data_IF_248643161878
#
_entry.id   IF_248643161878
#
_cell.length_a   1.000
_cell.length_b   1.000
_cell.length_c   1.000
_cell.angle_alpha   90.00
_cell.angle_beta   90.00
_cell.angle_gamma   90.00
#
_symmetry.space_group_name_H-M   'P 1'
#
loop_
_entity.id
_entity.type
_entity.pdbx_description
1 polymer ?
#
# COMPACT_ATOMS: atom_id res chain seq x y z
N UNK A 1 13.88 -33.06 9.24
CA UNK A 1 14.24 -32.13 9.87
C UNK A 1 13.30 -31.02 10.10
N UNK A 2 13.12 -30.33 11.35
CA UNK A 2 11.98 -29.45 11.64
C UNK A 2 12.97 -28.20 11.81
N UNK A 3 12.15 -27.29 11.24
CA UNK A 3 12.33 -25.98 11.36
C UNK A 3 12.16 -24.68 12.80
N UNK A 4 12.78 -24.11 13.37
CA UNK A 4 12.34 -23.77 14.50
C UNK A 4 12.47 -22.31 14.38
N UNK A 5 11.31 -21.87 14.86
CA UNK A 5 10.63 -20.23 14.32
C UNK A 5 11.90 -19.42 15.23
N UNK A 6 12.40 -18.51 14.56
CA UNK A 6 13.74 -17.47 15.04
C UNK A 6 12.83 -16.25 16.03
N UNK A 7 11.54 -16.31 15.83
CA UNK A 7 10.92 -15.52 16.57
C UNK A 7 9.33 -16.31 17.56
N UNK A 8 10.06 -17.07 18.45
CA UNK A 8 9.09 -18.35 18.97
C UNK A 8 7.90 -17.26 19.61
N UNK A 9 7.93 -16.26 20.06
CA UNK A 9 6.77 -15.64 20.90
C UNK A 9 6.14 -14.13 19.93
N UNK A 10 5.87 -14.15 18.60
CA UNK A 10 5.52 -13.70 17.73
C UNK A 10 4.05 -14.16 17.63
N UNK A 11 3.45 -14.02 17.88
CA UNK A 11 1.89 -14.27 17.75
C UNK A 11 0.83 -13.67 16.86
N UNK A 12 -0.48 -13.97 16.84
CA UNK A 12 -1.39 -13.59 15.73
C UNK A 12 -1.71 -12.06 15.94
N UNK A 13 -1.86 -10.99 15.39
CA UNK A 13 -1.98 -9.87 15.80
C UNK A 13 -3.37 -9.29 16.10
N UNK A 14 -4.00 -8.43 17.04
CA UNK A 14 -5.15 -8.45 17.74
C UNK A 14 -5.88 -8.06 16.73
N UNK A 15 -5.68 -7.64 15.67
CA UNK A 15 -6.80 -7.26 14.34
C UNK A 15 -6.97 -8.50 13.44
N UNK A 16 -6.03 -9.55 13.46
CA UNK A 16 -6.80 -10.76 13.21
C UNK A 16 -7.27 -11.49 13.83
N UNK A 17 -7.45 -11.70 15.69
CA UNK A 17 -8.16 -12.09 16.23
C UNK A 17 -9.85 -11.39 16.02
N UNK A 18 -9.50 -10.14 16.36
CA UNK A 18 -10.71 -9.62 16.55
C UNK A 18 -11.61 -9.44 15.08
N UNK A 19 -10.90 -9.88 14.10
CA UNK A 19 -11.79 -10.54 12.40
C UNK A 19 -12.29 -11.42 12.43
N UNK A 20 -11.20 -12.23 13.22
CA UNK A 20 -12.01 -13.71 12.80
C UNK A 20 -13.37 -14.17 14.27
N UNK A 21 -12.97 -13.25 14.90
CA UNK A 21 -14.43 -13.32 15.86
C UNK A 21 -14.91 -12.57 15.54
N UNK A 22 -14.93 -11.17 14.48
CA UNK A 22 -16.32 -10.82 13.92
C UNK A 22 -16.62 -11.89 13.33
N UNK A 23 -16.09 -12.04 12.15
CA UNK A 23 -16.23 -13.41 11.10
C UNK A 23 -17.15 -14.47 11.96
N UNK A 24 -16.94 -15.00 13.17
CA UNK A 24 -17.46 -16.18 13.68
C UNK A 24 -18.84 -16.10 14.37
N UNK A 25 -18.71 -14.71 14.73
CA UNK A 25 -20.28 -14.26 15.15
C UNK A 25 -21.01 -13.59 14.26
N UNK A 26 -20.78 -13.16 12.41
CA UNK A 26 -21.57 -13.18 11.74
C UNK A 26 -21.91 -11.24 12.11
N UNK A 27 -20.71 -10.54 12.96
CA UNK A 27 -21.07 -9.17 13.14
C UNK A 27 -20.09 -8.43 12.09
N UNK A 28 -20.96 -7.05 12.41
CA UNK A 28 -19.78 -5.80 11.53
C UNK A 28 -18.76 -5.72 12.14
N UNK A 29 -17.42 -5.89 11.32
CA UNK A 29 -16.35 -5.87 12.21
C UNK A 29 -15.67 -4.23 11.87
N UNK A 30 -15.88 -3.42 13.29
CA UNK A 30 -15.36 -2.59 13.97
C UNK A 30 -13.69 -2.51 14.29
N UNK A 31 -13.16 -3.01 14.50
CA UNK A 31 -12.60 -3.32 15.12
C UNK A 31 -10.93 -2.52 13.67
N UNK A 32 -11.12 -2.82 12.58
CA UNK A 32 -10.05 -2.35 11.67
C UNK A 32 -10.93 -2.03 10.77
N UNK A 33 -10.73 -0.38 10.17
CA UNK A 33 -10.72 0.29 8.94
C UNK A 33 -10.84 -0.63 7.65
N UNK A 34 -11.62 -0.92 7.06
CA UNK A 34 -11.87 -1.92 5.80
C UNK A 34 -12.63 -0.50 4.32
N UNK A 35 -12.19 -0.60 3.20
CA UNK A 35 -12.77 -0.01 2.84
C UNK A 35 -13.69 -0.97 1.88
N UNK A 36 -15.43 -0.22 1.85
CA UNK A 36 -16.65 -1.38 1.62
C UNK A 36 -17.11 -0.95 -0.08
N UNK A 37 -15.63 -0.34 -0.71
CA UNK A 37 -15.94 0.14 -2.08
C UNK A 37 -14.79 -0.62 -2.64
N UNK A 38 -15.35 -0.95 -3.98
CA UNK A 38 -14.25 -1.44 -5.14
C UNK A 38 -13.54 -0.24 -5.43
N UNK A 39 -11.82 -0.39 -5.72
CA UNK A 39 -11.03 0.81 -6.45
C UNK A 39 -11.96 1.26 -7.77
N UNK A 40 -11.25 1.99 -8.58
CA UNK A 40 -11.97 3.04 -9.40
C UNK A 40 -11.66 2.40 -10.67
N UNK A 41 -12.15 2.14 -11.33
CA UNK A 41 -11.78 0.91 -12.98
C UNK A 41 -11.39 1.24 -13.37
N UNK A 42 -11.08 2.99 -13.52
CA UNK A 42 -10.03 3.67 -14.60
C UNK A 42 -8.21 2.97 -14.13
N UNK A 43 -8.71 2.98 -12.66
CA UNK A 43 -6.99 2.25 -12.19
C UNK A 43 -6.94 1.37 -11.90
N UNK A 44 -8.08 0.53 -12.26
CA UNK A 44 -7.80 -1.14 -12.18
C UNK A 44 -7.41 -1.55 -13.92
N UNK A 45 -7.77 -0.78 -14.87
CA UNK A 45 -7.59 -0.55 -16.19
C UNK A 45 -5.80 -0.71 -16.42
N UNK A 46 -5.87 1.04 -16.20
CA UNK A 46 -3.95 0.99 -15.88
C UNK A 46 -3.53 0.30 -15.34
N UNK A 47 -3.50 -0.58 -14.21
CA UNK A 47 -3.04 -1.35 -13.22
C UNK A 47 -2.50 -2.52 -14.46
N UNK A 48 -3.48 -3.14 -15.27
CA UNK A 48 -3.56 -4.76 -16.12
C UNK A 48 -2.71 -3.78 -17.31
N UNK A 49 -2.93 -2.61 -17.93
CA UNK A 49 -2.40 -1.82 -19.52
C UNK A 49 -1.04 -2.04 -19.01
N UNK A 50 -0.14 -1.49 -18.02
CA UNK A 50 1.01 -0.88 -17.63
C UNK A 50 1.51 -2.74 -17.17
N UNK A 51 1.18 -2.94 -16.37
CA UNK A 51 1.71 -4.93 -16.25
C UNK A 51 1.82 -5.94 -17.52
N UNK A 52 1.12 -5.55 -18.35
CA UNK A 52 0.52 -6.36 -19.63
C UNK A 52 2.07 -5.44 -20.69
N UNK A 53 2.26 -4.29 -20.99
CA UNK A 53 3.81 -3.97 -21.13
C UNK A 53 4.54 -3.89 -20.48
N UNK A 54 4.68 -4.81 -19.92
CA UNK A 54 6.40 -5.15 -19.28
C UNK A 54 6.92 -4.42 -18.24
N UNK A 55 5.60 -2.97 -17.70
CA UNK A 55 6.05 -2.21 -16.82
C UNK A 55 6.01 -3.05 -15.16
N UNK A 56 6.64 -4.09 -14.95
CA UNK A 56 6.70 -5.08 -13.74
C UNK A 56 8.22 -5.50 -13.21
N UNK A 57 9.03 -4.81 -13.70
CA UNK A 57 10.33 -5.04 -13.51
C UNK A 57 11.12 -4.16 -11.95
N UNK A 58 12.09 -4.29 -11.82
CA UNK A 58 12.44 -3.54 -10.40
C UNK A 58 12.59 -1.94 -11.14
N UNK A 59 12.05 -1.49 -9.57
CA UNK A 59 12.32 0.10 -9.79
C UNK A 59 13.30 1.21 -9.38
N UNK A 60 13.69 1.96 -9.41
CA UNK A 60 14.50 2.74 -8.27
C UNK A 60 14.03 2.76 -7.01
N UNK A 61 15.44 2.62 -5.89
CA UNK A 61 14.70 2.84 -4.76
C UNK A 61 13.90 4.06 -4.18
N UNK A 62 13.87 4.43 -4.61
CA UNK A 62 12.97 5.98 -4.51
C UNK A 62 11.97 6.21 -5.53
N UNK A 63 11.78 5.47 -6.09
CA UNK A 63 10.96 5.33 -7.08
C UNK A 63 10.66 5.80 -8.47
N UNK A 64 10.33 5.21 -9.67
CA UNK A 64 10.14 5.86 -11.05
C UNK A 64 10.12 7.63 -11.50
N UNK A 65 10.98 8.26 -11.58
CA UNK A 65 10.99 10.10 -11.09
C UNK A 65 9.77 10.35 -12.32
N UNK A 66 9.18 9.68 -12.71
CA UNK A 66 7.50 10.18 -13.54
C UNK A 66 6.63 10.09 -12.34
N UNK A 67 6.43 9.13 -11.62
CA UNK A 67 5.57 8.77 -10.61
C UNK A 67 6.37 9.93 -9.42
N UNK A 68 6.94 10.66 -9.26
CA UNK A 68 7.96 11.32 -8.13
C UNK A 68 7.53 13.20 -8.48
N UNK A 69 7.25 13.42 -9.76
CA UNK A 69 7.04 14.28 -10.72
C UNK A 69 5.62 14.46 -10.72
N UNK A 70 5.37 13.41 -10.82
CA UNK A 70 3.32 13.74 -10.41
C UNK A 70 2.82 13.94 -9.56
N UNK A 71 3.59 13.53 -8.20
CA UNK A 71 3.13 13.34 -7.01
C UNK A 71 3.75 14.94 -6.35
N UNK A 72 5.05 15.25 -7.09
CA UNK A 72 5.01 16.58 -6.62
C UNK A 72 3.82 18.01 -7.11
N UNK A 73 3.64 17.63 -8.45
CA UNK A 73 2.42 18.28 -9.25
C UNK A 73 1.45 17.66 -8.03
N UNK A 74 0.64 16.92 -7.94
CA UNK A 74 -0.57 16.57 -7.07
C UNK A 74 -0.47 17.47 -5.52
N UNK A 75 0.34 17.56 -5.26
CA UNK A 75 1.16 17.99 -4.10
C UNK A 75 0.80 19.45 -4.08
N UNK A 76 1.35 20.37 -5.45
CA UNK A 76 1.33 21.85 -5.53
C UNK A 76 -0.27 21.83 -5.70
N UNK A 77 -0.77 21.30 -6.29
CA UNK A 77 -2.29 21.39 -6.48
C UNK A 77 -3.49 21.56 -5.20
N UNK A 78 -3.18 19.84 -4.40
CA UNK A 78 -4.29 19.62 -3.56
C UNK A 78 -4.01 20.99 -1.87
N UNK A 79 -2.10 21.11 -1.79
CA UNK A 79 -1.76 21.81 -0.43
C UNK A 79 -0.62 23.10 -0.64
N UNK A 80 -0.94 23.76 -1.84
CA UNK A 80 0.16 24.96 -2.41
C UNK A 80 1.45 24.94 -1.90
N UNK A 81 2.00 23.65 -2.27
CA UNK A 81 3.43 23.31 -1.87
C UNK A 81 3.79 22.13 -2.81
N UNK A 82 4.84 22.57 -3.63
CA UNK A 82 5.87 21.48 -4.27
C UNK A 82 7.05 20.95 -4.14
N UNK A 83 7.12 19.44 -3.64
CA UNK A 83 7.97 18.91 -2.84
C UNK A 83 9.09 19.07 -4.41
N UNK A 84 10.39 19.23 -3.74
CA UNK A 84 11.13 18.96 -4.96
C UNK A 84 11.48 16.61 -5.18
N UNK A 85 11.20 16.72 -6.70
CA UNK A 85 10.44 15.47 -6.75
C UNK A 85 12.45 14.17 -6.47
N UNK A 86 13.65 14.46 -6.85
CA UNK A 86 14.64 14.01 -6.62
C UNK A 86 14.79 13.83 -4.93
N UNK A 87 14.39 15.02 -4.15
CA UNK A 87 15.32 15.01 -2.61
C UNK A 87 14.43 14.91 -1.97
N UNK A 88 12.63 14.97 -1.78
CA UNK A 88 12.09 15.60 -1.45
C UNK A 88 10.52 14.51 -1.34
N UNK A 89 10.46 13.58 -2.09
CA UNK A 89 9.35 12.65 -2.74
C UNK A 89 10.59 10.83 -2.70
N UNK A 90 10.12 10.08 -1.74
CA UNK A 90 10.18 9.19 -1.92
C UNK A 90 8.93 7.93 -1.92
N UNK A 91 8.72 6.74 -2.74
CA UNK A 91 7.89 6.11 -3.07
C UNK A 91 7.97 4.90 -2.72
N UNK A 92 7.22 4.23 -1.45
CA UNK A 92 7.55 3.56 -0.33
C UNK A 92 6.29 2.07 -0.28
N UNK A 93 6.51 0.81 0.13
CA UNK A 93 5.79 -0.32 -0.27
C UNK A 93 4.56 0.04 1.37
N UNK A 94 3.70 1.00 0.88
CA UNK A 94 2.81 1.32 2.34
C UNK A 94 3.34 2.24 3.95
N UNK A 95 2.67 2.62 4.56
CA UNK A 95 2.57 3.53 5.46
C UNK A 95 3.60 2.83 6.75
N UNK A 96 3.85 1.52 6.57
CA UNK A 96 5.05 1.15 7.87
C UNK A 96 6.36 1.41 7.40
N UNK A 97 6.52 1.32 5.99
CA UNK A 97 7.97 1.45 5.55
C UNK A 97 8.50 3.35 5.42
N UNK A 98 7.48 3.92 5.35
CA UNK A 98 7.67 5.37 5.59
C UNK A 98 7.56 5.71 7.10
#
# INVERSE_FOLDING_TARGET
MSLSSKLPQVGTTIFTTMSSMAKEAGAINLAQGFPGFSSDPELLDLVRSYTKAGYNQYAPMMGIPELRQKISEKTLLTQAYSPHPDTEVTVVSGATEA
#
